data_IF_855716017171
#
_entry.id   IF_855716017171
#
_cell.length_a   1.000
_cell.length_b   1.000
_cell.length_c   1.000
_cell.angle_alpha   90.00
_cell.angle_beta   90.00
_cell.angle_gamma   90.00
#
_symmetry.space_group_name_H-M   'P 1'
#
loop_
_entity.id
_entity.type
_entity.pdbx_description
1 polymer ?
#
# COMPACT_ATOMS: atom_id res chain seq x y z
N UNK A 1 0.87 -26.44 6.26
CA UNK A 1 1.24 -25.44 7.06
C UNK A 1 1.27 -23.99 7.16
N UNK A 2 1.23 -23.17 6.00
CA UNK A 2 1.41 -22.11 5.31
C UNK A 2 -0.09 -21.81 5.96
N UNK A 3 -1.32 -22.82 5.62
CA UNK A 3 -2.80 -21.62 6.16
C UNK A 3 -2.84 -22.07 7.56
N UNK A 4 -2.13 -22.80 8.15
CA UNK A 4 -1.64 -22.64 9.85
C UNK A 4 -1.57 -21.37 10.19
N UNK A 5 -0.85 -20.65 9.86
CA UNK A 5 0.08 -19.32 10.08
C UNK A 5 -0.58 -18.38 9.74
N UNK A 6 -1.69 -18.36 9.18
CA UNK A 6 -2.49 -17.05 9.07
C UNK A 6 -3.80 -16.49 10.09
N UNK A 7 -4.12 -17.68 10.99
CA UNK A 7 -4.78 -17.32 12.24
C UNK A 7 -3.82 -17.21 13.55
N UNK A 8 -3.31 -16.33 13.85
CA UNK A 8 -2.47 -15.98 15.40
C UNK A 8 -3.23 -16.73 16.37
N UNK A 9 -2.16 -17.87 16.93
CA UNK A 9 -2.81 -18.67 18.14
C UNK A 9 -3.21 -17.70 19.62
N UNK A 10 -1.63 -16.76 19.16
CA UNK A 10 -1.53 -15.28 20.13
C UNK A 10 -1.69 -14.08 19.14
N UNK A 11 -2.79 -13.10 19.30
CA UNK A 11 -2.59 -11.96 18.49
C UNK A 11 -1.21 -10.74 19.15
N UNK A 12 -0.63 -10.80 20.67
CA UNK A 12 0.45 -10.37 21.21
C UNK A 12 1.41 -10.54 20.58
N UNK A 13 1.31 -12.43 20.73
CA UNK A 13 2.91 -12.71 20.01
C UNK A 13 2.74 -12.24 18.30
N UNK A 14 1.69 -12.82 17.79
CA UNK A 14 1.60 -12.26 15.75
C UNK A 14 2.39 -10.93 16.16
N UNK A 15 2.04 -9.82 17.16
CA UNK A 15 2.77 -8.22 17.12
C UNK A 15 4.18 -7.88 17.74
N UNK A 16 4.12 -9.02 18.42
CA UNK A 16 5.55 -8.93 18.99
C UNK A 16 6.95 -9.67 17.79
N UNK A 17 6.10 -10.47 17.16
CA UNK A 17 7.14 -11.41 16.00
C UNK A 17 6.86 -10.55 14.47
N UNK A 18 6.64 -9.38 13.83
CA UNK A 18 5.86 -9.07 13.32
C UNK A 18 4.93 -9.72 12.33
N UNK A 19 4.36 -10.95 12.52
CA UNK A 19 3.41 -11.61 11.52
C UNK A 19 2.20 -10.68 11.75
N UNK A 20 2.40 -9.73 10.53
CA UNK A 20 1.44 -8.63 10.34
C UNK A 20 0.30 -9.20 9.69
N UNK A 21 0.19 -10.56 8.94
CA UNK A 21 -0.97 -11.21 7.94
C UNK A 21 -1.52 -11.72 9.61
N UNK A 22 -1.33 -12.18 10.15
CA UNK A 22 -1.87 -12.39 11.52
C UNK A 22 -2.51 -11.84 12.22
N UNK A 23 -2.12 -10.46 12.34
CA UNK A 23 -2.59 -9.58 12.98
C UNK A 23 -3.48 -8.74 12.44
N UNK A 24 -3.69 -8.45 11.20
CA UNK A 24 -4.35 -7.58 10.10
C UNK A 24 -5.77 -8.96 10.20
N UNK A 25 -5.39 -10.13 9.84
CA UNK A 25 -6.83 -11.43 9.97
C UNK A 25 -7.69 -10.82 11.52
N UNK A 26 -7.11 -10.99 12.33
CA UNK A 26 -7.26 -10.54 14.03
C UNK A 26 -7.89 -9.49 13.92
N UNK A 27 -7.45 -8.78 13.30
CA UNK A 27 -7.88 -7.31 13.71
C UNK A 27 -9.66 -7.24 12.71
N UNK A 28 -9.32 -7.57 11.41
CA UNK A 28 -11.14 -7.80 10.69
C UNK A 28 -11.21 -8.85 11.57
N UNK A 29 -11.63 -9.65 12.27
CA UNK A 29 -12.63 -10.59 12.95
C UNK A 29 -12.72 -9.82 14.37
N UNK A 30 -12.00 -8.99 14.87
CA UNK A 30 -12.50 -7.49 15.77
C UNK A 30 -13.87 -6.53 15.30
N UNK A 31 -13.09 -6.32 13.72
CA UNK A 31 -14.01 -5.10 12.96
C UNK A 31 -14.76 -5.40 12.98
N UNK A 32 -15.47 -6.62 12.60
CA UNK A 32 -16.74 -7.98 12.15
C UNK A 32 -17.21 -7.55 13.74
N UNK A 33 -17.18 -8.07 14.63
CA UNK A 33 -17.19 -8.17 15.56
C UNK A 33 -18.50 -6.95 16.03
N UNK A 34 -17.27 -5.78 16.44
CA UNK A 34 -17.76 -4.33 16.86
C UNK A 34 -18.94 -4.28 15.88
N UNK A 35 -18.78 -4.38 14.24
CA UNK A 35 -19.97 -4.03 13.77
C UNK A 35 -21.39 -4.42 13.99
N UNK A 36 -20.78 -6.19 14.27
CA UNK A 36 -22.37 -6.75 14.82
C UNK A 36 -23.44 -6.28 16.49
N UNK A 37 -22.29 -5.58 17.27
CA UNK A 37 -22.44 -4.94 18.15
C UNK A 37 -23.15 -3.97 18.62
N UNK A 38 -21.96 -2.73 17.66
CA UNK A 38 -22.98 -1.87 17.42
C UNK A 38 -24.24 -1.69 16.95
N UNK A 39 -24.41 -2.65 16.26
CA UNK A 39 -26.28 -2.40 16.24
C UNK A 39 -27.42 -2.53 17.52
N UNK A 40 -26.68 -3.33 18.45
CA UNK A 40 -27.50 -3.98 19.42
C UNK A 40 -27.19 -2.45 20.88
N UNK A 41 -25.47 -2.63 21.35
CA UNK A 41 -24.98 -2.29 22.23
C UNK A 41 -24.07 -0.74 21.79
N UNK A 42 -24.41 0.37 21.08
CA UNK A 42 -23.63 1.01 20.79
C UNK A 42 -22.88 1.70 21.54
N UNK A 43 -23.57 2.24 22.93
CA UNK A 43 -23.16 2.41 24.19
C UNK A 43 -22.03 1.96 24.75
N UNK A 44 -22.21 0.57 24.72
CA UNK A 44 -21.02 0.12 25.06
C UNK A 44 -19.57 -0.24 24.53
N UNK A 45 -19.73 -0.30 22.88
CA UNK A 45 -19.08 -0.15 22.08
C UNK A 45 -18.23 1.28 21.69
N UNK A 46 -18.59 2.00 21.53
CA UNK A 46 -18.40 3.44 21.46
C UNK A 46 -17.23 3.41 21.85
N UNK A 47 -16.92 3.74 23.14
CA UNK A 47 -15.55 4.06 23.99
C UNK A 47 -14.18 3.03 22.66
N UNK A 48 -15.08 1.54 22.47
CA UNK A 48 -13.51 1.04 21.74
C UNK A 48 -13.42 1.42 20.81
N UNK A 49 -14.30 1.58 19.89
CA UNK A 49 -14.37 2.40 18.72
C UNK A 49 -13.52 3.53 18.70
N UNK A 50 -13.53 4.72 19.82
CA UNK A 50 -13.13 5.92 19.85
C UNK A 50 -11.60 6.17 20.08
N UNK A 51 -11.13 4.60 21.17
CA UNK A 51 -9.83 4.46 21.31
C UNK A 51 -8.93 3.77 19.96
N UNK A 52 -9.75 3.13 19.00
CA UNK A 52 -8.96 2.90 18.01
C UNK A 52 -8.96 3.89 16.88
N UNK A 53 -10.03 4.83 16.52
CA UNK A 53 -9.79 6.26 15.88
C UNK A 53 -8.52 7.30 16.74
N UNK A 54 -8.65 7.18 17.95
CA UNK A 54 -7.64 8.08 18.56
C UNK A 54 -6.06 7.40 18.39
N UNK A 55 -5.94 6.05 18.85
CA UNK A 55 -4.80 5.40 18.47
C UNK A 55 -4.40 5.11 16.89
N UNK A 56 -5.11 5.40 16.17
CA UNK A 56 -4.71 5.29 14.65
C UNK A 56 -4.59 6.86 14.21
N UNK A 57 -5.04 8.29 14.74
CA UNK A 57 -4.25 8.98 14.40
C UNK A 57 -2.93 9.52 15.32
N UNK A 58 -3.09 9.51 16.28
CA UNK A 58 -1.35 9.33 17.62
C UNK A 58 -0.17 8.32 16.66
N UNK A 59 -0.84 7.07 15.67
CA UNK A 59 -0.01 6.43 15.46
C UNK A 59 0.36 6.91 13.56
N UNK A 60 -0.40 7.50 13.09
CA UNK A 60 0.10 8.74 11.90
C UNK A 60 0.29 9.58 12.17
N UNK A 61 0.49 9.97 13.17
CA UNK A 61 1.07 11.39 13.73
C UNK A 61 2.76 11.22 13.73
N UNK A 62 2.97 10.06 14.57
CA UNK A 62 4.35 9.43 14.89
C UNK A 62 4.85 9.30 13.76
N UNK A 63 4.06 8.61 12.54
CA UNK A 63 4.75 7.96 11.18
C UNK A 63 4.93 9.50 10.66
N UNK A 64 4.19 10.23 10.55
CA UNK A 64 4.05 11.69 9.36
C UNK A 64 5.42 12.15 9.93
N UNK A 65 5.86 11.76 11.64
CA UNK A 65 7.00 12.87 12.11
C UNK A 65 8.36 12.09 11.47
N UNK A 66 8.41 10.65 11.74
CA UNK A 66 9.50 10.19 11.18
C UNK A 66 9.49 10.17 9.74
N UNK A 67 8.37 10.10 8.83
CA UNK A 67 8.65 10.77 7.38
C UNK A 67 9.39 12.26 7.19
N UNK A 68 9.27 12.69 8.12
CA UNK A 68 9.49 14.14 7.66
C UNK A 68 11.62 14.36 7.39
N UNK A 69 12.28 12.83 8.42
CA UNK A 69 13.54 12.69 8.60
C UNK A 69 14.00 11.93 7.09
N UNK A 70 13.02 11.41 6.14
CA UNK A 70 12.90 10.53 4.90
C UNK A 70 13.88 11.25 4.18
N UNK A 71 14.12 12.74 3.85
CA UNK A 71 15.23 13.06 2.91
C UNK A 71 16.38 12.83 3.46
N UNK A 72 16.58 12.80 4.92
CA UNK A 72 18.38 12.70 5.09
C UNK A 72 18.19 11.08 5.01
N UNK A 73 17.55 10.41 5.06
CA UNK A 73 17.42 8.82 5.39
C UNK A 73 17.89 7.87 3.69
N UNK A 74 17.25 9.04 3.06
CA UNK A 74 17.23 8.57 1.54
C UNK A 74 18.72 9.21 1.00
N UNK A 75 19.48 10.37 1.33
CA UNK A 75 21.13 10.85 1.34
C UNK A 75 22.33 9.89 1.34
N UNK A 76 21.86 8.97 2.98
CA UNK A 76 22.45 8.14 3.62
C UNK A 76 22.04 6.46 2.91
N UNK A 77 21.20 6.56 2.64
CA UNK A 77 20.83 5.00 1.80
C UNK A 77 21.36 4.75 0.49
N UNK A 78 21.63 6.28 -0.04
CA UNK A 78 21.95 6.03 -1.70
C UNK A 78 23.53 6.00 -1.54
N UNK A 79 24.28 6.82 -0.70
CA UNK A 79 25.71 7.11 -0.29
C UNK A 79 26.27 5.63 -0.06
N UNK A 80 25.40 4.88 0.97
CA UNK A 80 25.91 3.72 1.51
C UNK A 80 25.60 2.49 -0.16
N UNK A 81 24.47 2.66 -0.57
CA UNK A 81 24.14 1.96 -2.02
C UNK A 81 25.57 1.87 -3.18
N UNK A 82 25.74 3.16 -3.89
CA UNK A 82 27.04 3.75 -4.14
C UNK A 82 27.99 3.55 -4.00
N UNK A 83 28.67 3.62 -2.65
CA UNK A 83 29.79 3.16 -1.80
C UNK A 83 29.85 1.52 -2.09
N UNK A 84 28.54 0.66 -1.58
CA UNK A 84 28.81 -0.94 -1.77
C UNK A 84 28.60 -1.23 -2.74
N UNK A 85 27.95 -0.79 -3.82
CA UNK A 85 28.15 -1.64 -5.22
C UNK A 85 27.79 -1.03 -6.52
N UNK A 86 28.53 0.26 -6.39
CA UNK A 86 29.03 1.15 -7.31
C UNK A 86 27.97 1.19 -8.45
N UNK A 87 28.51 1.48 -9.73
CA UNK A 87 27.70 1.93 -10.80
C UNK A 87 26.84 0.79 -11.39
N UNK A 88 26.75 -0.47 -11.08
CA UNK A 88 25.68 -1.59 -11.34
C UNK A 88 24.44 -1.25 -10.41
N UNK A 89 24.70 -0.57 -9.13
CA UNK A 89 23.72 -0.36 -8.35
C UNK A 89 22.59 1.01 -9.27
N UNK A 90 23.14 1.06 -9.60
CA UNK A 90 22.31 2.61 -10.08
C UNK A 90 21.77 2.00 -11.65
N UNK A 91 22.30 1.38 -12.31
CA UNK A 91 21.71 0.35 -13.38
C UNK A 91 20.46 -0.69 -12.64
N UNK A 92 20.91 -1.31 -11.84
CA UNK A 92 19.46 -1.76 -11.09
C UNK A 92 18.37 -0.59 -10.63
N UNK A 93 18.89 0.14 -10.51
CA UNK A 93 17.76 1.13 -9.98
C UNK A 93 16.77 1.78 -10.73
N UNK A 94 17.65 1.98 -11.70
CA UNK A 94 16.92 2.78 -13.67
C UNK A 94 16.20 1.66 -14.02
N UNK A 95 16.58 0.24 -14.25
CA UNK A 95 15.55 -0.67 -14.58
C UNK A 95 14.29 -0.77 -13.68
N UNK A 96 14.43 -1.06 -12.27
CA UNK A 96 13.64 -1.29 -11.56
C UNK A 96 12.61 0.23 -11.49
N UNK A 97 12.89 1.55 -12.00
CA UNK A 97 12.14 2.70 -11.93
C UNK A 97 11.21 2.39 -13.69
N UNK A 98 11.68 1.69 -14.53
CA UNK A 98 11.36 1.54 -15.79
C UNK A 98 10.27 0.46 -15.36
N UNK A 99 10.57 -0.66 -15.06
CA UNK A 99 9.63 -2.09 -14.30
C UNK A 99 8.35 -1.26 -13.90
N UNK A 100 8.43 -0.70 -12.96
CA UNK A 100 7.53 0.03 -11.81
C UNK A 100 6.36 0.96 -12.88
N UNK A 101 6.76 1.86 -13.53
CA UNK A 101 6.10 3.10 -14.55
C UNK A 101 5.24 2.14 -15.24
N UNK A 102 6.13 1.27 -16.52
CA UNK A 102 5.47 0.31 -16.86
C UNK A 102 4.42 -0.34 -16.45
N UNK A 103 4.57 -1.01 -15.02
CA UNK A 103 3.72 -1.83 -14.68
C UNK A 103 2.44 -0.87 -13.78
N UNK A 104 2.53 0.40 -13.63
CA UNK A 104 1.88 1.32 -13.18
C UNK A 104 0.69 1.95 -14.80
N UNK A 105 1.74 1.97 -15.73
CA UNK A 105 1.01 1.95 -16.88
C UNK A 105 0.02 0.84 -17.58
N UNK A 106 0.27 -0.02 -17.74
CA UNK A 106 -0.47 -1.22 -17.39
C UNK A 106 -2.11 -1.39 -16.80
N UNK A 107 -1.78 -0.79 -15.43
CA UNK A 107 -2.56 -1.02 -14.63
C UNK A 107 -3.84 -0.02 -15.15
N UNK A 108 -3.13 1.17 -15.41
CA UNK A 108 -4.22 2.15 -15.56
C UNK A 108 -4.71 1.94 -17.11
N UNK A 109 -3.99 1.30 -18.12
CA UNK A 109 -4.69 0.95 -19.69
C UNK A 109 -5.82 -0.22 -18.64
N UNK A 110 -5.54 -0.69 -17.90
CA UNK A 110 -6.72 -1.84 -17.49
C UNK A 110 -8.14 -1.38 -16.71
N UNK A 111 -7.84 -0.14 -16.02
CA UNK A 111 -8.99 0.82 -15.95
C UNK A 111 -9.56 1.07 -16.02
N UNK A 112 -8.80 1.63 -17.90
CA UNK A 112 -9.54 2.78 -19.22
C UNK A 112 -10.05 1.59 -19.80
N UNK A 113 -9.65 -0.02 -20.04
CA UNK A 113 -10.72 -0.79 -20.49
C UNK A 113 -12.04 -1.17 -19.70
N UNK A 114 -11.74 -1.21 -18.21
CA UNK A 114 -13.37 -1.56 -18.05
C UNK A 114 -14.10 0.11 -17.43
N UNK A 115 -14.01 1.37 -17.69
CA UNK A 115 -14.21 2.28 -17.75
C UNK A 115 -15.05 1.88 -18.88
N UNK A 116 -14.39 1.62 -20.25
CA UNK A 116 -14.93 1.57 -21.86
C UNK A 116 -16.12 0.49 -21.79
N UNK A 117 -15.81 -0.98 -21.14
CA UNK A 117 -16.87 -1.81 -21.18
C UNK A 117 -18.05 -1.30 -19.83
N UNK A 118 -17.94 -0.61 -19.41
CA UNK A 118 -19.16 -0.06 -18.68
C UNK A 118 -19.82 1.36 -19.60
N UNK A 119 -19.42 0.80 -21.21
CA UNK A 119 -20.11 2.16 -22.19
C UNK A 119 -20.14 4.04 -21.48
N UNK A 120 -18.88 3.64 -20.73
CA UNK A 120 -18.13 5.35 -20.40
C UNK A 120 -17.29 5.64 -21.20
N UNK A 121 -17.20 6.81 -21.59
CA UNK A 121 -16.22 7.45 -22.22
C UNK A 121 -14.10 7.73 -21.32
N UNK A 122 -13.28 7.11 -21.42
CA UNK A 122 -12.41 6.74 -20.38
C UNK A 122 -11.47 8.46 -20.36
N UNK A 123 -11.64 8.89 -22.30
CA UNK A 123 -10.80 10.37 -21.90
C UNK A 123 -11.52 11.48 -20.99
N UNK A 124 -13.04 11.54 -21.31
CA UNK A 124 -13.82 12.21 -20.41
C UNK A 124 -13.54 12.15 -19.04
N UNK A 125 -13.74 11.08 -18.68
CA UNK A 125 -13.27 10.51 -17.28
C UNK A 125 -12.13 11.16 -16.80
N UNK A 126 -10.72 11.00 -17.33
CA UNK A 126 -9.66 11.07 -16.92
C UNK A 126 -9.79 13.11 -16.57
N UNK A 127 -10.31 13.54 -17.70
CA UNK A 127 -10.73 14.96 -17.66
C UNK A 127 -11.15 15.18 -16.82
N UNK A 128 -12.18 14.96 -16.10
CA UNK A 128 -13.31 15.26 -15.25
C UNK A 128 -12.48 14.80 -13.65
N UNK A 129 -11.99 13.88 -13.61
CA UNK A 129 -10.74 13.17 -12.48
C UNK A 129 -9.30 13.43 -12.32
N UNK A 130 -9.10 14.90 -13.49
CA UNK A 130 -7.25 15.39 -13.50
C UNK A 130 -6.87 16.07 -12.27
N UNK A 131 -8.15 16.79 -11.84
CA UNK A 131 -7.69 17.75 -10.72
C UNK A 131 -6.95 16.75 -8.99
N UNK A 132 -7.91 15.58 -8.63
CA UNK A 132 -7.18 14.57 -7.96
C UNK A 132 -5.89 14.12 -8.33
N UNK A 133 -5.97 13.70 -9.57
CA UNK A 133 -5.11 12.62 -10.05
C UNK A 133 -3.15 13.90 -9.89
N UNK A 134 -4.00 15.08 -10.71
CA UNK A 134 -2.61 15.82 -10.24
C UNK A 134 -1.97 16.14 -8.90
N UNK A 135 -2.95 16.19 -7.98
CA UNK A 135 -3.02 16.80 -6.20
C UNK A 135 -2.20 15.25 -5.59
N UNK A 136 -2.72 14.01 -6.06
CA UNK A 136 -2.50 12.66 -6.04
C UNK A 136 -1.03 12.50 -6.06
N UNK A 137 -0.24 12.71 -7.40
CA UNK A 137 1.02 12.74 -7.52
C UNK A 137 1.82 13.74 -7.30
N UNK A 138 1.49 15.13 -6.46
CA UNK A 138 2.28 15.87 -5.88
C UNK A 138 2.07 15.69 -4.35
N UNK A 139 0.84 15.52 -3.78
CA UNK A 139 0.93 15.38 -2.71
C UNK A 139 1.56 13.68 -1.86
N UNK A 140 1.80 12.77 -2.94
CA UNK A 140 1.54 11.09 -2.63
C UNK A 140 1.13 10.59 -1.44
N UNK A 141 0.04 11.11 -1.13
CA UNK A 141 -1.04 10.31 -0.19
C UNK A 141 -2.61 10.67 -0.91
N UNK A 142 -3.22 9.43 -1.28
CA UNK A 142 -4.81 8.78 -1.44
C UNK A 142 -5.39 9.97 -0.68
N UNK A 143 -5.46 9.64 0.66
CA UNK A 143 -5.96 10.05 1.92
C UNK A 143 -6.09 11.61 1.95
N UNK A 144 -5.01 12.58 1.73
CA UNK A 144 -4.85 13.80 1.50
C UNK A 144 -5.61 14.48 0.34
N UNK A 145 -6.17 13.33 -0.95
CA UNK A 145 -6.57 13.86 -1.89
C UNK A 145 -8.36 13.82 -1.85
N UNK A 146 -8.52 12.96 -0.44
CA UNK A 146 -9.81 12.05 -0.72
C UNK A 146 -10.94 13.84 -1.02
N UNK A 147 -10.66 14.38 -0.32
CA UNK A 147 -11.64 15.36 -0.67
C UNK A 147 -12.22 16.18 -2.26
N UNK A 148 -10.70 16.43 -2.53
CA UNK A 148 -11.03 16.89 -3.99
C UNK A 148 -11.25 15.47 -5.26
N UNK A 149 -10.86 14.03 -4.24
CA UNK A 149 -11.54 13.34 -5.32
C UNK A 149 -13.31 12.97 -5.62
N UNK A 150 -14.00 13.03 -4.21
CA UNK A 150 -15.24 12.90 -3.83
C UNK A 150 -15.78 14.57 -4.54
N UNK A 151 -14.92 15.75 -4.31
CA UNK A 151 -15.79 16.71 -5.15
C UNK A 151 -15.59 16.33 -6.76
N UNK A 152 -14.64 15.55 -7.06
CA UNK A 152 -14.60 15.51 -8.89
C UNK A 152 -15.72 14.57 -9.27
N UNK A 153 -15.94 13.63 -8.61
CA UNK A 153 -16.46 12.41 -8.98
C UNK A 153 -17.83 12.62 -8.69
N UNK A 154 -18.27 13.69 -7.91
CA UNK A 154 -19.86 14.01 -7.52
C UNK A 154 -19.76 15.18 -8.53
N UNK A 155 -19.38 16.45 -8.63
CA UNK A 155 -19.36 17.67 -9.57
C UNK A 155 -19.46 17.66 -10.87
N UNK A 156 -18.35 16.56 -11.03
CA UNK A 156 -17.94 16.78 -12.79
C UNK A 156 -18.15 15.24 -13.27
N UNK A 157 -18.25 14.04 -12.72
CA UNK A 157 -18.45 12.70 -13.12
C UNK A 157 -19.80 12.07 -12.66
N UNK A 158 -20.38 12.81 -11.97
CA UNK A 158 -22.02 13.00 -11.55
C UNK A 158 -22.49 11.59 -11.01
N UNK A 159 -21.47 11.66 -10.30
CA UNK A 159 -21.45 10.41 -9.08
C UNK A 159 -22.55 10.32 -7.72
N UNK A 160 -23.27 9.68 -7.33
CA UNK A 160 -23.86 10.56 -6.32
C UNK A 160 -22.81 10.72 -4.78
N UNK A 161 -23.09 11.42 -4.09
CA UNK A 161 -22.24 12.13 -3.30
C UNK A 161 -21.93 10.69 -2.05
N UNK A 162 -23.25 9.95 -1.83
CA UNK A 162 -23.29 8.69 -1.08
C UNK A 162 -22.15 8.21 -1.13
N UNK A 163 -22.62 7.83 -2.41
CA UNK A 163 -21.29 6.48 -3.46
C UNK A 163 -20.06 7.05 -3.36
N UNK A 164 -19.80 8.08 -3.89
CA UNK A 164 -18.77 8.97 -4.00
C UNK A 164 -17.94 8.66 -2.93
N UNK A 165 -18.09 9.45 -1.52
CA UNK A 165 -17.97 9.22 -0.02
C UNK A 165 -17.19 7.94 0.22
N UNK A 166 -17.99 6.65 -0.12
CA UNK A 166 -18.06 5.30 0.85
C UNK A 166 -17.01 4.69 -0.35
N UNK A 167 -17.06 5.03 -1.84
CA UNK A 167 -16.25 4.28 -2.27
C UNK A 167 -14.78 4.85 -2.54
N UNK A 168 -14.78 5.95 -2.78
CA UNK A 168 -13.45 6.82 -2.22
C UNK A 168 -12.58 7.10 -1.65
N UNK A 169 -13.72 6.76 -0.05
CA UNK A 169 -12.44 6.20 1.48
C UNK A 169 -12.55 4.89 1.58
N UNK A 170 -12.87 3.93 0.80
CA UNK A 170 -12.74 2.60 0.92
C UNK A 170 -11.37 2.50 -0.20
N UNK A 171 -11.33 3.25 -1.59
CA UNK A 171 -10.38 2.97 -2.30
C UNK A 171 -8.70 3.54 -1.93
N UNK A 172 -8.89 4.85 -0.89
CA UNK A 172 -7.77 5.54 -0.80
C UNK A 172 -7.20 4.52 0.64
N UNK A 173 -7.85 3.44 1.01
CA UNK A 173 -7.24 2.44 2.14
C UNK A 173 -6.87 1.55 1.87
N UNK A 174 -8.00 0.94 0.31
CA UNK A 174 -8.02 -0.82 0.30
C UNK A 174 -8.15 -0.06 -0.92
N UNK A 175 -7.35 -0.75 -1.83
CA UNK A 175 -7.33 -0.88 -3.80
C UNK A 175 -6.22 0.06 -4.31
N UNK A 176 -5.43 0.18 -3.15
CA UNK A 176 -4.00 0.67 -3.71
C UNK A 176 -2.98 -0.02 -4.43
N UNK A 177 -3.75 0.11 -6.05
CA UNK A 177 -2.77 -0.95 -6.93
C UNK A 177 -1.52 -0.60 -7.21
N UNK A 178 -0.86 0.79 -7.18
CA UNK A 178 0.41 0.93 -7.21
C UNK A 178 1.19 0.97 -6.18
N UNK A 179 0.86 1.00 -4.75
CA UNK A 179 1.86 1.10 -3.42
C UNK A 179 1.14 -0.23 -2.91
N UNK A 180 0.30 -0.57 -2.70
CA UNK A 180 0.02 -1.34 -1.94
C UNK A 180 0.09 -3.28 -2.73
N UNK A 181 0.39 -3.78 -4.01
CA UNK A 181 0.68 -4.39 -4.73
C UNK A 181 1.50 -4.29 -6.33
N UNK A 182 1.52 -3.29 -6.58
CA UNK A 182 2.34 -3.47 -8.05
C UNK A 182 3.58 -3.07 -7.58
N UNK A 183 4.43 -2.51 -6.40
CA UNK A 183 5.84 -1.90 -5.94
C UNK A 183 6.05 -3.11 -4.72
N UNK A 184 4.76 -4.09 -3.95
CA UNK A 184 5.34 -4.93 -2.96
C UNK A 184 6.06 -6.16 -3.83
N UNK A 185 5.05 -6.58 -5.20
CA UNK A 185 5.45 -7.76 -5.93
C UNK A 185 6.67 -7.71 -6.49
N UNK A 186 6.75 -6.46 -6.88
CA UNK A 186 8.22 -6.02 -7.81
C UNK A 186 9.70 -6.07 -6.97
N UNK A 187 9.38 -5.55 -5.61
CA UNK A 187 10.38 -5.54 -4.47
C UNK A 187 10.64 -7.46 -4.45
N UNK A 188 9.95 -7.55 -4.39
CA UNK A 188 9.38 -9.16 -4.08
C UNK A 188 10.52 -10.14 -4.90
N UNK A 189 9.71 -9.73 -5.95
CA UNK A 189 10.79 -10.48 -6.84
C UNK A 189 11.87 -10.40 -7.34
N UNK A 190 12.43 -8.59 -7.26
CA UNK A 190 14.20 -8.42 -7.24
C UNK A 190 14.68 -8.77 -6.35
N UNK A 191 14.43 -9.38 -5.00
CA UNK A 191 14.64 -9.48 -3.93
C UNK A 191 14.80 -10.73 -3.82
N UNK A 192 13.81 -11.51 -4.31
CA UNK A 192 14.12 -13.06 -4.65
C UNK A 192 15.13 -13.21 -6.33
N UNK A 193 15.37 -12.67 -6.89
CA UNK A 193 16.60 -12.70 -7.96
C UNK A 193 18.05 -12.55 -7.07
N UNK A 194 17.86 -11.36 -6.23
CA UNK A 194 18.87 -11.01 -5.39
C UNK A 194 19.61 -12.06 -4.56
N UNK A 195 18.60 -12.47 -3.88
CA UNK A 195 18.60 -13.47 -3.05
C UNK A 195 19.08 -15.19 -2.81
N UNK A 196 18.50 -15.07 -4.79
CA UNK A 196 18.59 -16.76 -5.12
C UNK A 196 17.39 -17.26 -4.74
N UNK A 197 16.35 -16.69 -4.78
CA UNK A 197 15.43 -17.62 -4.16
C UNK A 197 14.93 -18.37 -5.24
N UNK A 198 14.62 -19.78 -5.16
CA UNK A 198 13.89 -19.71 -6.44
C UNK A 198 11.97 -19.21 -6.40
N UNK A 199 11.85 -18.79 -7.77
CA UNK A 199 10.72 -18.51 -8.18
C UNK A 199 9.53 -19.22 -9.02
N UNK A 200 9.29 -20.08 -8.07
CA UNK A 200 8.18 -21.44 -8.89
C UNK A 200 6.95 -20.93 -8.32
N UNK A 201 5.50 -21.59 -9.29
CA UNK A 201 4.70 -21.40 -9.21
C UNK A 201 3.62 -21.56 -7.65
N UNK A 202 4.20 -21.84 -6.77
CA UNK A 202 4.11 -22.06 -5.36
C UNK A 202 4.25 -20.61 -4.59
N UNK A 203 5.62 -19.91 -5.57
CA UNK A 203 6.18 -18.73 -5.18
C UNK A 203 5.26 -17.40 -5.03
N UNK A 204 4.96 -17.61 -6.46
CA UNK A 204 3.87 -16.38 -7.21
C UNK A 204 2.45 -16.34 -6.09
N UNK A 205 1.99 -17.85 -6.45
CA UNK A 205 0.82 -17.92 -5.46
C UNK A 205 0.32 -17.57 -3.82
N UNK A 206 2.24 -17.60 -3.79
CA UNK A 206 1.92 -16.96 -2.20
C UNK A 206 2.01 -15.82 -1.85
N UNK A 207 2.91 -14.88 -3.11
CA UNK A 207 2.99 -13.93 -3.02
C UNK A 207 1.61 -12.89 -3.30
N UNK A 208 0.82 -13.39 -4.17
CA UNK A 208 -0.51 -13.13 -4.63
C UNK A 208 -1.01 -13.04 -3.15
N UNK A 209 -1.53 -14.26 -2.72
CA UNK A 209 -1.96 -14.22 -1.42
C UNK A 209 -2.01 -12.80 0.22
N UNK A 210 -0.54 -13.05 -0.55
CA UNK A 210 -0.12 -12.52 1.03
C UNK A 210 -0.12 -10.85 0.55
N UNK A 211 -0.41 -10.44 -1.05
CA UNK A 211 -0.76 -9.13 -1.20
C UNK A 211 -1.92 -8.97 -1.36
N UNK A 212 -2.86 -9.56 -1.40
CA UNK A 212 -4.19 -9.46 -0.96
C UNK A 212 -4.72 -9.23 0.28
N UNK A 213 -4.10 -9.95 1.25
CA UNK A 213 -4.13 -9.77 2.54
C UNK A 213 -3.39 -8.35 2.96
N UNK A 214 -2.14 -8.50 2.93
CA UNK A 214 -1.99 -7.12 3.35
C UNK A 214 -2.58 -5.92 2.71
N UNK A 215 -2.32 -6.19 1.58
CA UNK A 215 -3.29 -4.39 1.17
C UNK A 215 -4.31 -3.77 1.51
N UNK A 216 -5.09 -4.89 2.88
CA UNK A 216 -6.45 -4.17 3.44
C UNK A 216 -5.82 -3.48 4.43
N UNK A 217 -4.62 -3.48 5.33
CA UNK A 217 -3.81 -2.97 6.15
C UNK A 217 -3.01 -1.89 5.81
N UNK A 218 -2.91 -1.57 4.64
CA UNK A 218 -2.04 -0.26 4.08
C UNK A 218 -2.42 0.88 3.70
N UNK A 219 -2.46 2.17 4.67
CA UNK A 219 -2.82 3.14 4.25
C UNK A 219 -2.65 4.61 3.70
N UNK A 220 -3.55 4.85 2.97
CA UNK A 220 -3.39 5.88 1.87
C UNK A 220 -2.63 7.67 2.47
N UNK A 221 -1.03 7.12 3.47
CA UNK A 221 0.25 8.30 3.15
C UNK A 221 1.45 8.14 3.02
N UNK A 222 1.68 8.92 2.51
CA UNK A 222 3.03 9.10 2.16
C UNK A 222 4.26 8.32 2.53
N UNK A 223 4.69 6.75 2.04
CA UNK A 223 5.93 6.22 2.62
C UNK A 223 5.79 5.04 2.80
N UNK A 224 3.98 4.77 2.78
CA UNK A 224 3.64 3.73 3.48
C UNK A 224 3.43 2.49 2.66
N UNK A 225 4.19 2.70 1.22
CA UNK A 225 4.73 1.37 0.48
C UNK A 225 5.59 0.67 0.86
N UNK A 226 6.50 1.73 1.76
CA UNK A 226 7.76 0.43 2.38
C UNK A 226 7.11 -0.12 3.56
N UNK A 227 6.54 0.10 3.77
CA UNK A 227 5.81 -0.53 4.97
C UNK A 227 4.66 -1.73 3.89
N UNK A 228 4.05 -1.86 3.25
CA UNK A 228 4.21 -2.96 2.43
C UNK A 228 4.95 -3.74 2.12
N UNK A 229 5.87 -3.23 1.40
CA UNK A 229 7.07 -3.95 1.08
C UNK A 229 7.53 -5.01 2.09
N UNK A 230 8.12 -4.22 3.71
CA UNK A 230 8.59 -5.17 4.56
C UNK A 230 7.16 -5.75 4.97
N UNK A 231 5.88 -6.23 5.08
CA UNK A 231 5.01 -6.82 5.39
C UNK A 231 4.61 -8.07 4.48
N UNK A 232 5.23 -7.96 3.00
CA UNK A 232 5.30 -8.94 1.71
C UNK A 232 6.07 -9.71 2.05
N UNK A 233 7.61 -8.92 1.95
CA UNK A 233 8.88 -9.93 2.43
C UNK A 233 8.92 -10.83 3.42
N UNK A 234 8.29 -10.36 4.29
CA UNK A 234 8.32 -10.72 5.59
C UNK A 234 7.29 -12.11 5.64
N UNK A 235 6.35 -11.93 5.04
CA UNK A 235 5.15 -13.16 4.87
C UNK A 235 5.56 -13.97 3.84
N UNK A 236 6.37 -13.50 2.84
CA UNK A 236 7.10 -14.31 1.80
C UNK A 236 8.10 -15.27 2.47
N UNK A 237 8.79 -15.47 3.85
CA UNK A 237 9.96 -15.64 4.74
C UNK A 237 11.32 -15.16 4.31
N UNK A 238 10.88 -13.97 3.77
CA UNK A 238 12.41 -13.00 2.80
C UNK A 238 12.67 -11.84 4.11
N UNK A 239 12.40 -12.25 5.11
CA UNK A 239 12.75 -10.59 5.89
C UNK A 239 13.91 -10.41 6.33
N UNK A 240 15.15 -11.63 6.35
CA UNK A 240 16.29 -11.45 6.44
C UNK A 240 17.05 -10.62 5.05
N UNK A 241 16.39 -10.91 3.91
CA UNK A 241 16.88 -10.24 2.96
C UNK A 241 16.33 -8.43 2.46
N UNK A 242 15.65 -8.45 3.42
CA UNK A 242 15.22 -6.70 3.36
C UNK A 242 16.16 -5.88 3.52
N UNK A 243 17.46 -5.92 3.84
CA UNK A 243 18.44 -4.87 3.58
C UNK A 243 19.06 -4.52 2.12
N UNK A 244 18.75 -5.38 1.53
CA UNK A 244 18.89 -5.41 -0.01
C UNK A 244 18.01 -4.55 -0.96
N UNK A 245 17.00 -4.16 -0.11
CA UNK A 245 16.32 -3.25 -0.88
C UNK A 245 16.49 -2.26 -1.03
N UNK A 246 17.63 -1.85 -0.33
CA UNK A 246 18.30 -0.24 0.72
C UNK A 246 18.41 0.89 -0.73
N UNK A 247 18.59 0.67 -2.00
CA UNK A 247 18.84 1.75 -2.54
C UNK A 247 17.71 1.45 -3.14
N UNK A 248 16.92 0.50 -3.80
CA UNK A 248 15.43 0.68 -4.22
C UNK A 248 14.60 1.78 -3.13
N UNK A 249 14.93 1.54 -2.10
CA UNK A 249 13.85 2.12 -0.89
C UNK A 249 14.42 3.82 -0.89
N UNK A 250 15.72 3.65 -1.32
CA UNK A 250 16.09 5.39 -1.10
C UNK A 250 15.56 6.28 -2.34
N UNK A 251 15.62 5.38 -3.21
CA UNK A 251 14.46 6.34 -4.38
C UNK A 251 13.32 6.56 -4.35
N UNK A 252 12.32 5.84 -3.05
CA UNK A 252 11.10 5.54 -3.13
C UNK A 252 10.10 7.10 -3.01
N UNK A 253 10.52 8.30 -2.50
CA UNK A 253 9.89 9.43 -2.60
C UNK A 253 8.89 9.84 -4.30
N UNK A 254 10.47 9.27 -5.32
CA UNK A 254 10.05 9.69 -6.95
C UNK A 254 8.80 8.64 -6.87
N UNK A 255 9.32 7.32 -6.75
CA UNK A 255 8.44 6.12 -7.04
C UNK A 255 7.30 6.33 -6.64
N UNK A 256 7.22 6.77 -4.84
CA UNK A 256 5.74 7.23 -4.82
C UNK A 256 5.16 8.13 -5.38
N UNK A 257 5.67 9.46 -6.13
CA UNK A 257 4.59 10.09 -6.88
C UNK A 257 3.51 9.24 -7.69
N UNK A 258 4.07 8.61 -8.49
CA UNK A 258 3.56 7.88 -9.57
C UNK A 258 2.61 6.85 -9.06
N UNK A 259 2.69 5.77 -8.30
CA UNK A 259 1.87 4.82 -8.28
C UNK A 259 0.54 5.14 -6.85
#
# INVERSE_FOLDING_TARGET
DTLRGLLPSNPVKAMADANVVGVVIFAGFIGIAIKRLTKKYLEIVKPAIDLVEAGYKIITSVAMTVIKFMPYAVIALLANTIAGRGMSAIISVTKFIAAIYVSIGLVFVFHMIIISLNKLNPFRYIKNVAQPLILAFTSRSSLGTLPVTIEALTEKAGVDNGVASFVGSLGSNMGMNGCAAVYPALMAITIANMSGTPMDLSFYGMLLVIIIVSSLGIAGLPGTATMAVSVVISGMGMGAYFPLAGGILAIDPILDMGR
#
